data_IF_900238574389
#
_entry.id   IF_900238574389
#
_cell.length_a   1.000
_cell.length_b   1.000
_cell.length_c   1.000
_cell.angle_alpha   90.00
_cell.angle_beta   90.00
_cell.angle_gamma   90.00
#
_symmetry.space_group_name_H-M   'P 1'
#
loop_
_entity.id
_entity.type
_entity.pdbx_description
1 polymer ?
#
# COMPACT_ATOMS: atom_id res chain seq x y z
N UNK A 1 -10.48 -0.94 3.91
CA UNK A 1 -9.49 -2.11 2.50
C UNK A 1 -10.79 -2.39 1.55
N UNK A 2 -11.07 -2.04 1.03
CA UNK A 2 -12.28 -2.93 -0.41
C UNK A 2 -11.29 -3.14 -1.80
N UNK A 3 -11.15 -4.58 -2.08
CA UNK A 3 -10.57 -5.15 -3.03
C UNK A 3 -11.17 -4.81 -4.11
N UNK A 4 -10.51 -4.47 -5.45
CA UNK A 4 -11.43 -4.28 -6.34
C UNK A 4 -10.76 -5.19 -7.45
N UNK A 5 -11.29 -6.44 -8.00
CA UNK A 5 -11.50 -7.04 -8.28
C UNK A 5 -11.76 -7.10 -10.12
N UNK A 6 -10.81 -6.70 -11.10
CA UNK A 6 -11.37 -6.66 -12.41
C UNK A 6 -10.95 -8.34 -13.27
N UNK A 7 -11.74 -9.29 -13.50
CA UNK A 7 -11.87 -10.25 -14.49
C UNK A 7 -11.97 -10.25 -15.75
N UNK A 8 -10.90 -10.82 -16.74
CA UNK A 8 -11.09 -11.37 -18.25
C UNK A 8 -11.09 -12.46 -17.64
N UNK A 9 -11.18 -13.60 -19.16
CA UNK A 9 -11.01 -14.42 -19.54
C UNK A 9 -9.53 -15.37 -19.28
N UNK A 10 -8.30 -14.18 -19.10
CA UNK A 10 -7.48 -14.55 -19.49
C UNK A 10 -6.15 -13.51 -18.35
N UNK A 11 -6.79 -12.64 -17.77
CA UNK A 11 -6.22 -11.67 -16.45
C UNK A 11 -7.03 -11.88 -15.56
N UNK A 12 -6.60 -11.58 -14.59
CA UNK A 12 -7.43 -11.40 -12.83
C UNK A 12 -6.21 -9.89 -12.26
N UNK A 13 -6.81 -9.13 -12.45
CA UNK A 13 -5.95 -8.16 -11.76
C UNK A 13 -6.90 -7.73 -10.26
N UNK A 14 -5.81 -7.72 -9.55
CA UNK A 14 -6.13 -7.25 -7.75
C UNK A 14 -5.88 -6.27 -7.29
N UNK A 15 -6.39 -4.88 -6.90
CA UNK A 15 -5.78 -3.74 -6.16
C UNK A 15 -6.77 -3.80 -4.92
N UNK A 16 -6.06 -3.40 -4.02
CA UNK A 16 -6.93 -2.08 -2.91
C UNK A 16 -6.70 -0.79 -2.78
N UNK A 17 -7.66 -0.69 -2.27
CA UNK A 17 -7.91 1.14 -1.85
C UNK A 17 -8.18 1.31 -0.74
N UNK A 18 -6.96 1.69 0.32
CA UNK A 18 -7.25 2.28 1.54
C UNK A 18 -8.37 3.40 1.95
N UNK A 19 -9.18 3.35 2.00
CA UNK A 19 -10.17 4.46 2.05
C UNK A 19 -9.74 5.72 3.39
N UNK A 20 -9.03 4.68 4.15
CA UNK A 20 -8.26 5.64 5.15
C UNK A 20 -8.03 6.75 4.84
N UNK A 21 -6.86 6.42 4.17
CA UNK A 21 -6.30 7.60 3.38
C UNK A 21 -6.97 8.42 2.29
N UNK A 22 -8.03 7.75 1.45
CA UNK A 22 -8.62 8.67 0.45
C UNK A 22 -9.90 9.94 1.99
N UNK A 23 -9.91 9.24 2.55
CA UNK A 23 -11.13 10.00 3.70
C UNK A 23 -10.07 10.96 4.22
N UNK A 24 -8.76 10.96 4.82
CA UNK A 24 -8.30 11.51 5.63
C UNK A 24 -7.73 12.50 4.26
N UNK A 25 -6.76 12.00 3.62
CA UNK A 25 -6.72 13.09 2.25
C UNK A 25 -7.75 13.84 1.69
N UNK A 26 -8.89 13.60 1.45
CA UNK A 26 -9.92 14.42 1.26
C UNK A 26 -10.48 15.57 2.25
N UNK A 27 -10.22 15.24 3.72
CA UNK A 27 -10.28 16.20 4.75
C UNK A 27 -9.05 17.00 4.71
N UNK A 28 -8.27 16.74 5.08
CA UNK A 28 -7.11 17.80 4.93
C UNK A 28 -7.03 18.77 3.41
N UNK A 29 -7.08 18.14 2.28
CA UNK A 29 -7.19 19.05 1.16
C UNK A 29 -8.61 20.03 1.47
N UNK A 30 -9.93 19.32 1.50
CA UNK A 30 -10.97 20.01 1.99
C UNK A 30 -10.62 21.30 2.82
N UNK A 31 -10.09 21.22 4.20
CA UNK A 31 -9.41 21.65 5.07
C UNK A 31 -8.76 22.83 4.61
N UNK A 32 -7.57 22.24 3.97
CA UNK A 32 -6.93 23.45 3.63
C UNK A 32 -6.88 24.48 2.64
N UNK A 33 -8.08 24.03 2.30
CA UNK A 33 -8.57 25.05 1.23
C UNK A 33 -9.95 26.20 1.82
N UNK A 34 -10.44 25.91 2.55
CA UNK A 34 -11.53 26.51 3.95
C UNK A 34 -10.90 27.07 5.13
N UNK A 35 -10.05 26.36 5.45
CA UNK A 35 -9.42 26.88 6.78
C UNK A 35 -8.66 28.58 6.86
N UNK A 36 -8.27 28.71 5.86
CA UNK A 36 -7.92 30.40 5.59
C UNK A 36 -9.26 31.00 5.50
N UNK A 37 -10.12 30.75 4.36
CA UNK A 37 -11.27 31.64 4.69
C UNK A 37 -12.16 32.34 5.86
N UNK A 38 -12.22 31.07 6.48
CA UNK A 38 -12.95 31.34 7.80
C UNK A 38 -11.70 31.94 8.99
N UNK A 39 -10.61 32.02 9.07
CA UNK A 39 -9.40 32.44 10.31
C UNK A 39 -8.60 33.72 9.66
N UNK A 40 -9.97 34.53 9.19
CA UNK A 40 -9.21 36.11 8.69
C UNK A 40 -9.86 36.99 9.42
N UNK A 41 -9.08 37.82 10.41
CA UNK A 41 -9.60 39.66 10.71
C UNK A 41 -8.41 40.55 10.21
N UNK A 42 -8.82 41.60 10.07
CA UNK A 42 -7.86 42.52 9.42
C UNK A 42 -8.41 43.52 10.42
N UNK A 43 -7.91 44.18 11.45
CA UNK A 43 -8.20 44.93 12.48
C UNK A 43 -7.57 46.33 11.58
N UNK A 44 -8.20 47.02 11.44
CA UNK A 44 -7.25 48.90 10.96
C UNK A 44 -7.97 49.60 11.94
N UNK A 45 -6.75 50.08 12.38
CA UNK A 45 -7.16 52.23 13.14
C UNK A 45 -6.54 52.95 12.23
N UNK A 46 -8.14 53.91 11.64
CA UNK A 46 -7.49 55.17 11.15
C UNK A 46 -7.57 56.34 11.78
N UNK A 47 -7.21 56.97 12.36
CA UNK A 47 -6.72 58.76 12.97
C UNK A 47 -7.04 59.69 12.50
N UNK A 48 -7.96 60.11 12.26
CA UNK A 48 -7.70 61.59 11.65
C UNK A 48 -8.15 62.71 12.19
N UNK A 49 -7.65 63.80 12.35
CA UNK A 49 -7.59 65.24 12.63
C UNK A 49 -8.28 66.25 12.26
N UNK A 50 -8.21 65.69 10.71
CA UNK A 50 -8.52 66.95 9.67
C UNK A 50 -9.97 66.92 9.40
N UNK A 51 -10.18 66.13 8.73
CA UNK A 51 -11.73 65.40 8.34
C UNK A 51 -12.70 65.28 9.20
N UNK A 52 -12.75 65.33 10.07
CA UNK A 52 -13.44 64.89 11.17
C UNK A 52 -13.50 66.16 12.73
N UNK A 53 -14.66 66.65 13.14
CA UNK A 53 -14.93 67.65 14.05
C UNK A 53 -16.08 67.26 14.97
N UNK A 54 -15.96 66.19 16.04
CA UNK A 54 -14.65 66.30 16.95
C UNK A 54 -13.54 65.00 16.31
N UNK A 55 -12.57 65.33 16.33
CA UNK A 55 -11.56 64.35 15.68
C UNK A 55 -12.07 62.96 16.87
N UNK A 56 -11.91 61.69 15.43
CA UNK A 56 -12.16 60.52 15.74
C UNK A 56 -11.32 59.35 14.95
N UNK A 57 -10.97 58.56 16.06
CA UNK A 57 -10.40 57.71 15.65
C UNK A 57 -11.34 56.21 15.30
N UNK A 58 -11.46 55.63 14.33
CA UNK A 58 -12.08 53.93 13.89
C UNK A 58 -11.52 52.95 13.72
N UNK A 59 -11.65 52.03 14.45
CA UNK A 59 -11.18 50.55 14.37
C UNK A 59 -11.97 49.63 13.54
N UNK A 60 -11.86 49.52 12.66
CA UNK A 60 -12.61 47.94 11.34
C UNK A 60 -12.02 47.17 11.33
N UNK A 61 -12.76 46.28 12.32
CA UNK A 61 -12.28 45.01 12.51
C UNK A 61 -13.39 44.44 11.34
N UNK A 62 -12.54 43.94 9.83
CA UNK A 62 -13.07 43.12 9.03
C UNK A 62 -12.77 41.62 8.90
N UNK A 63 -13.87 40.81 9.25
CA UNK A 63 -13.73 39.13 8.91
C UNK A 63 -14.68 38.39 8.57
N UNK A 64 -14.93 37.56 8.66
CA UNK A 64 -16.35 36.57 8.06
C UNK A 64 -17.44 37.44 8.34
N UNK A 65 -17.81 37.73 9.51
CA UNK A 65 -19.46 38.15 9.82
C UNK A 65 -18.80 39.77 8.71
N UNK A 66 -20.12 40.71 9.47
CA UNK A 66 -19.87 41.91 8.93
C UNK A 66 -19.48 42.61 9.85
N UNK A 67 -18.34 43.83 9.29
CA UNK A 67 -17.43 44.54 9.58
C UNK A 67 -18.06 45.33 11.06
N UNK A 68 -17.03 44.98 12.35
CA UNK A 68 -17.21 45.81 13.46
C UNK A 68 -16.97 47.00 13.69
N UNK A 69 -17.08 48.02 13.37
CA UNK A 69 -16.61 49.81 13.20
C UNK A 69 -16.76 50.03 14.74
N UNK A 70 -15.89 50.15 14.97
CA UNK A 70 -15.73 51.09 16.50
C UNK A 70 -15.38 52.35 16.77
N UNK A 71 -16.04 53.30 17.12
CA UNK A 71 -15.71 55.04 17.08
C UNK A 71 -15.27 55.50 18.30
N UNK A 72 -14.15 55.38 18.20
CA UNK A 72 -13.32 56.34 19.37
C UNK A 72 -13.25 57.68 19.15
N UNK A 73 -13.55 58.63 20.03
CA UNK A 73 -13.41 59.87 20.61
C UNK A 73 -11.76 60.23 20.79
N UNK A 74 -11.03 60.99 19.85
CA UNK A 74 -9.03 61.24 19.79
C UNK A 74 -8.95 61.52 21.39
N UNK A 75 -9.76 62.70 22.25
CA UNK A 75 -9.97 62.92 23.19
C UNK A 75 -9.97 62.25 24.63
N UNK A 76 -10.88 61.14 24.22
CA UNK A 76 -10.54 59.74 25.30
C UNK A 76 -9.37 59.19 25.57
N UNK A 77 -8.50 58.82 24.08
CA UNK A 77 -7.56 57.88 23.89
C UNK A 77 -6.47 58.45 24.40
N UNK A 78 -5.75 57.47 25.88
CA UNK A 78 -5.22 57.79 26.91
C UNK A 78 -3.57 57.32 26.30
N UNK A 79 -3.62 56.42 26.04
CA UNK A 79 -2.33 55.35 25.79
C UNK A 79 -2.23 53.89 24.82
N UNK A 80 -1.83 53.46 24.02
CA UNK A 80 -1.98 52.31 23.91
C UNK A 80 -0.85 51.24 24.60
N UNK A 81 -1.37 50.32 25.03
CA UNK A 81 -0.05 49.08 25.95
C UNK A 81 -0.66 47.74 25.57
N UNK A 82 0.27 46.75 25.65
CA UNK A 82 0.39 45.53 25.70
C UNK A 82 0.44 44.80 26.68
N UNK A 83 -1.02 44.08 27.00
CA UNK A 83 -1.34 42.93 28.18
C UNK A 83 -0.31 41.64 28.02
N UNK A 84 0.08 40.94 28.32
CA UNK A 84 0.22 39.41 28.36
C UNK A 84 -0.78 38.56 29.34
N UNK A 85 -1.36 37.95 28.72
CA UNK A 85 -2.37 37.00 29.39
C UNK A 85 -1.78 35.37 29.23
N UNK A 86 -1.51 35.08 29.92
CA UNK A 86 -1.57 33.71 30.53
C UNK A 86 -2.22 32.70 30.45
N UNK A 87 -2.42 31.44 29.60
CA UNK A 87 -3.30 31.00 29.05
C UNK A 87 -2.49 29.60 28.58
N UNK A 88 -2.45 28.22 29.96
CA UNK A 88 -1.94 27.20 29.93
C UNK A 88 -0.30 27.43 29.72
N UNK A 89 0.21 26.44 28.64
CA UNK A 89 1.47 26.36 28.10
C UNK A 89 2.48 27.69 27.57
N UNK A 90 1.19 28.82 27.21
CA UNK A 90 1.58 29.41 26.27
C UNK A 90 1.50 30.83 26.74
N UNK A 91 2.09 32.07 25.98
CA UNK A 91 1.58 33.78 26.49
C UNK A 91 1.29 33.76 25.35
N UNK A 92 -0.07 34.54 25.20
CA UNK A 92 -0.82 35.25 24.24
C UNK A 92 -0.44 37.12 24.97
N UNK A 93 -0.17 38.28 23.76
CA UNK A 93 -0.07 39.34 24.12
C UNK A 93 -1.19 39.94 23.09
N UNK A 94 -1.86 41.23 23.80
CA UNK A 94 -2.97 41.54 23.45
C UNK A 94 -2.54 43.27 23.67
N UNK A 95 -3.01 44.03 22.29
CA UNK A 95 -3.00 45.21 22.23
C UNK A 95 -4.47 45.97 22.36
N UNK A 96 -3.91 46.60 23.70
CA UNK A 96 -5.48 47.32 24.45
C UNK A 96 -5.08 49.22 24.63
N UNK A 97 -6.38 49.38 24.08
CA UNK A 97 -6.36 51.57 23.68
C UNK A 97 -6.93 51.61 25.07
N UNK A 98 -6.18 52.42 25.81
CA UNK A 98 -6.77 52.86 27.18
C UNK A 98 -7.55 53.88 26.99
N UNK A 99 -8.45 54.29 26.87
CA UNK A 99 -9.63 54.99 26.91
C UNK A 99 -9.91 55.36 28.37
N UNK A 100 -10.54 57.01 28.47
CA UNK A 100 -11.36 57.45 29.63
C UNK A 100 -12.56 56.62 30.09
N UNK A 101 -13.09 56.03 29.13
CA UNK A 101 -14.45 55.10 29.32
C UNK A 101 -14.24 53.74 29.44
N UNK A 102 -13.01 53.06 29.52
CA UNK A 102 -12.39 51.64 29.33
C UNK A 102 -11.82 51.23 28.62
N UNK A 103 -10.85 49.93 28.22
CA UNK A 103 -10.14 49.59 27.77
C UNK A 103 -10.92 48.84 26.16
N UNK A 104 -10.48 49.23 25.11
CA UNK A 104 -10.75 48.82 24.12
C UNK A 104 -9.71 47.57 23.22
N UNK A 105 -10.10 46.55 23.15
CA UNK A 105 -9.07 45.90 22.90
C UNK A 105 -8.86 45.40 21.33
N UNK A 106 -7.22 45.31 20.88
CA UNK A 106 -7.69 44.61 19.30
C UNK A 106 -7.97 43.14 19.20
N UNK A 107 -8.03 42.82 18.40
CA UNK A 107 -8.57 41.37 18.04
C UNK A 107 -6.90 40.17 18.28
N UNK A 108 -7.17 39.19 18.66
CA UNK A 108 -6.15 38.24 18.95
C UNK A 108 -5.15 38.04 18.28
N UNK A 109 -3.77 38.40 18.02
CA UNK A 109 -2.89 37.71 17.47
C UNK A 109 -1.67 37.34 18.09
N UNK A 110 -0.49 36.83 17.12
CA UNK A 110 0.29 35.60 18.02
C UNK A 110 1.50 36.01 18.03
N UNK A 111 2.09 37.55 17.47
CA UNK A 111 3.11 37.85 17.39
C UNK A 111 3.13 38.83 18.30
N UNK A 112 4.68 38.63 19.15
CA UNK A 112 4.76 40.03 20.49
C UNK A 112 5.20 41.22 19.93
N UNK A 113 6.08 41.03 18.70
CA UNK A 113 6.95 42.24 18.56
C UNK A 113 5.96 43.07 18.01
N UNK A 114 5.11 42.90 16.83
CA UNK A 114 4.24 43.59 16.13
C UNK A 114 3.81 44.72 16.83
N UNK A 115 3.17 44.04 17.89
CA UNK A 115 2.47 44.32 19.52
C UNK A 115 2.96 45.94 19.52
N UNK A 116 4.22 45.92 20.30
CA UNK A 116 5.60 46.61 20.87
C UNK A 116 5.38 48.22 20.15
N UNK A 117 5.77 47.80 18.84
CA UNK A 117 6.07 48.68 17.46
C UNK A 117 4.59 49.34 17.17
N UNK A 118 3.69 49.21 17.33
CA UNK A 118 2.35 49.40 17.26
C UNK A 118 1.46 50.73 18.08
N UNK A 119 2.07 49.67 19.92
CA UNK A 119 1.79 50.29 20.39
C UNK A 119 2.47 51.83 20.68
N UNK A 120 4.00 51.77 20.28
CA UNK A 120 4.75 52.94 20.33
C UNK A 120 4.07 54.08 19.23
N UNK A 121 4.09 53.17 18.12
CA UNK A 121 3.82 54.25 16.90
C UNK A 121 2.47 55.28 17.62
N UNK A 122 1.30 54.69 18.00
CA UNK A 122 -0.03 54.52 18.26
C UNK A 122 0.53 56.01 19.83
N UNK A 123 1.26 55.62 20.82
CA UNK A 123 1.57 56.56 22.10
C UNK A 123 2.44 57.57 20.93
N UNK A 124 3.41 57.63 20.13
CA UNK A 124 3.83 58.50 19.33
C UNK A 124 2.76 59.64 18.79
N UNK A 125 1.58 59.05 18.00
CA UNK A 125 0.75 60.06 17.20
C UNK A 125 -0.39 60.67 18.73
N UNK A 126 0.02 59.95 19.57
CA UNK A 126 -0.94 60.85 21.26
C UNK A 126 -0.40 61.99 21.19
N UNK A 127 0.98 61.52 21.56
CA UNK A 127 1.90 62.58 21.80
C UNK A 127 2.38 63.87 21.26
N UNK A 128 2.43 63.41 19.54
CA UNK A 128 2.26 64.78 18.65
C UNK A 128 1.39 65.22 18.14
N UNK A 129 0.87 66.45 18.55
CA UNK A 129 -0.23 66.99 17.87
C UNK A 129 -0.13 67.49 16.28
N UNK A 130 1.04 67.75 15.54
CA UNK A 130 1.49 68.14 14.47
C UNK A 130 1.48 66.92 12.89
N UNK A 131 0.79 65.51 13.65
CA UNK A 131 0.59 64.30 12.61
C UNK A 131 -0.90 64.35 12.95
N UNK A 132 -1.30 64.43 11.68
CA UNK A 132 -2.79 65.16 10.83
C UNK A 132 -3.20 63.52 11.16
N UNK A 133 -3.12 62.33 10.49
CA UNK A 133 -3.58 61.19 10.96
C UNK A 133 -2.44 60.23 10.73
N UNK A 134 -3.04 59.00 11.17
CA UNK A 134 -2.81 57.52 11.51
C UNK A 134 -3.12 56.39 10.71
N UNK A 135 -2.79 55.97 10.32
CA UNK A 135 -3.59 54.23 9.81
C UNK A 135 -2.28 53.11 10.05
N UNK A 136 -3.02 52.44 10.84
CA UNK A 136 -2.34 51.10 11.32
C UNK A 136 -3.74 49.73 10.99
N UNK A 137 -2.74 48.88 9.90
CA UNK A 137 -3.42 47.62 9.56
C UNK A 137 -2.57 46.40 9.75
N UNK A 138 -3.48 45.78 10.70
CA UNK A 138 -3.14 44.13 10.81
C UNK A 138 -3.29 43.46 10.23
N UNK A 139 -2.71 42.39 9.37
CA UNK A 139 -3.30 41.93 8.22
C UNK A 139 -2.58 40.62 8.57
N UNK A 140 -3.02 39.57 8.59
CA UNK A 140 -2.57 37.82 8.86
C UNK A 140 -3.55 37.30 7.95
N UNK A 141 -4.08 37.53 7.21
CA UNK A 141 -4.21 36.36 5.84
C UNK A 141 -3.01 35.98 5.54
N UNK A 142 -1.61 36.44 5.29
CA UNK A 142 -0.50 35.62 4.67
C UNK A 142 -0.09 34.88 6.01
N UNK A 143 -0.20 34.53 6.74
CA UNK A 143 -0.11 33.46 7.52
C UNK A 143 -1.31 32.60 7.88
N UNK A 144 -2.49 32.64 7.73
CA UNK A 144 -3.50 31.47 7.14
C UNK A 144 -3.61 31.29 5.72
N UNK A 145 -2.95 32.17 5.27
CA UNK A 145 -2.59 31.36 3.18
C UNK A 145 -1.91 30.69 3.67
N UNK A 146 -0.41 30.49 4.47
CA UNK A 146 0.53 29.73 4.69
C UNK A 146 0.39 28.12 5.30
N UNK A 147 -0.77 28.38 6.53
CA UNK A 147 -1.08 27.01 7.07
C UNK A 147 -2.13 26.33 6.45
N UNK A 148 -2.63 27.42 5.65
CA UNK A 148 -3.63 26.52 4.49
C UNK A 148 -3.25 25.69 3.54
N UNK A 149 -2.66 26.37 3.04
CA UNK A 149 -1.63 25.59 1.39
C UNK A 149 -0.57 24.20 2.63
N UNK A 150 0.10 24.57 3.86
CA UNK A 150 0.93 23.31 4.32
C UNK A 150 -0.09 22.36 4.35
N UNK A 151 -1.50 22.27 4.71
CA UNK A 151 -1.96 21.62 4.95
C UNK A 151 -2.72 21.13 3.87
N UNK A 152 -3.02 21.90 2.80
CA UNK A 152 -3.61 20.97 1.44
C UNK A 152 -2.35 20.36 0.92
N UNK A 153 -1.52 20.94 0.88
CA UNK A 153 0.09 20.34 0.32
C UNK A 153 -0.03 18.65 1.01
N UNK A 154 -0.29 18.62 2.47
CA UNK A 154 -0.19 17.87 3.60
C UNK A 154 -1.78 16.79 2.70
N UNK A 155 -2.58 17.04 2.51
CA UNK A 155 -3.73 16.68 2.04
C UNK A 155 -3.54 16.08 0.74
N UNK A 156 -2.82 16.35 -0.23
CA UNK A 156 -2.17 16.26 -1.99
C UNK A 156 -1.22 14.85 -1.75
N UNK A 157 -0.43 15.48 -0.50
CA UNK A 157 0.47 14.02 -0.15
C UNK A 157 0.16 12.35 0.77
N UNK A 158 -1.44 13.13 1.46
CA UNK A 158 -2.13 12.12 1.60
C UNK A 158 -3.15 11.33 0.66
N UNK A 159 -3.40 11.78 -0.50
CA UNK A 159 -3.71 11.01 -1.56
C UNK A 159 -2.83 10.93 -2.43
N UNK A 160 -1.32 11.34 -2.70
CA UNK A 160 -0.65 11.00 -3.59
C UNK A 160 0.55 10.18 -2.85
N UNK A 161 0.61 10.12 -1.23
CA UNK A 161 2.10 9.88 -0.35
C UNK A 161 2.04 9.13 0.03
N UNK A 162 0.86 8.45 0.50
CA UNK A 162 0.64 6.64 0.39
C UNK A 162 0.70 5.91 -0.52
N UNK A 163 0.85 6.74 -2.34
CA UNK A 163 0.62 6.18 -3.05
C UNK A 163 1.96 5.45 -3.54
N UNK A 164 2.44 4.67 -2.54
CA UNK A 164 3.96 3.51 -2.81
C UNK A 164 3.46 2.32 -1.95
N UNK A 165 3.72 2.21 -0.98
CA UNK A 165 3.48 1.32 -0.08
C UNK A 165 2.49 0.44 0.18
N UNK A 166 1.21 0.74 -0.29
CA UNK A 166 -0.27 -0.22 0.22
C UNK A 166 -0.56 -0.74 -0.64
N UNK A 167 -0.63 -0.26 -2.59
CA UNK A 167 -0.75 -0.52 -3.48
C UNK A 167 -0.25 -1.65 -4.09
N UNK A 168 -0.30 -3.07 -3.58
CA UNK A 168 0.45 -3.94 -4.01
C UNK A 168 -0.28 -4.54 -5.23
N UNK A 169 -0.27 -3.97 -6.38
CA UNK A 169 -0.47 -4.47 -7.79
C UNK A 169 -0.24 -5.67 -7.95
N UNK A 170 -0.76 -7.03 -7.56
CA UNK A 170 -0.79 -7.93 -8.49
C UNK A 170 -1.29 -8.46 -9.66
N UNK A 171 -1.68 -8.60 -10.73
CA UNK A 171 -2.03 -9.03 -11.89
C UNK A 171 -1.28 -10.61 -12.54
N UNK A 172 -2.13 -11.29 -12.81
CA UNK A 172 -2.08 -12.68 -12.69
C UNK A 172 -2.50 -12.85 -14.38
N UNK A 173 -1.70 -12.99 -15.68
CA UNK A 173 -2.15 -13.25 -16.65
C UNK A 173 -1.78 -14.69 -16.88
N UNK A 174 -2.66 -15.45 -16.81
CA UNK A 174 -2.83 -16.77 -17.68
C UNK A 174 -2.86 -16.67 -19.39
N UNK A 175 -2.02 -16.88 -19.83
CA UNK A 175 -1.67 -17.28 -21.31
C UNK A 175 -2.12 -18.72 -21.63
N UNK A 176 -3.19 -19.03 -21.93
CA UNK A 176 -3.64 -20.61 -22.21
C UNK A 176 -3.38 -20.73 -23.81
N UNK A 177 -2.71 -20.09 -24.59
CA UNK A 177 -2.54 -20.40 -25.50
C UNK A 177 -0.77 -20.89 -25.48
N UNK A 178 0.56 -19.97 -24.93
CA UNK A 178 1.15 -20.37 -24.79
C UNK A 178 1.81 -21.48 -23.61
N UNK A 179 0.56 -21.50 -22.71
CA UNK A 179 0.38 -22.19 -21.10
C UNK A 179 1.37 -21.80 -20.54
N UNK A 180 1.48 -20.09 -20.35
CA UNK A 180 2.19 -19.72 -19.21
C UNK A 180 1.68 -18.75 -18.43
N UNK A 181 1.88 -18.73 -16.98
CA UNK A 181 1.34 -18.12 -16.24
C UNK A 181 2.56 -17.22 -15.75
N UNK A 182 1.37 -15.38 -16.22
CA UNK A 182 2.41 -14.05 -16.37
C UNK A 182 2.39 -13.83 -14.99
N UNK A 183 3.22 -13.37 -14.03
CA UNK A 183 2.51 -12.68 -12.75
C UNK A 183 3.62 -11.24 -12.41
N UNK A 184 2.89 -10.17 -13.00
CA UNK A 184 3.22 -8.80 -12.37
C UNK A 184 2.76 -8.23 -11.28
N UNK A 185 3.93 -8.22 -10.81
CA UNK A 185 3.79 -7.74 -9.13
C UNK A 185 4.92 -6.01 -9.59
N UNK A 186 3.75 -5.36 -9.60
CA UNK A 186 4.21 -3.97 -9.56
C UNK A 186 3.51 -3.11 -7.88
N UNK A 187 5.14 -3.16 -6.44
CA UNK A 187 4.49 -2.27 -5.88
C UNK A 187 5.07 -0.82 -6.03
N UNK A 188 5.09 0.20 -5.31
CA UNK A 188 5.78 1.54 -5.71
C UNK A 188 7.12 1.89 -6.25
N UNK A 189 7.70 0.92 -5.81
CA UNK A 189 9.47 1.17 -5.93
C UNK A 189 9.86 0.32 -7.05
N UNK A 190 8.83 -1.27 -6.89
CA UNK A 190 9.46 -2.44 -7.40
C UNK A 190 8.55 -2.66 -8.73
N UNK A 191 9.04 -3.46 -10.07
CA UNK A 191 8.34 -3.55 -11.16
C UNK A 191 8.85 -5.51 -11.32
N UNK A 192 8.26 -6.38 -10.76
CA UNK A 192 8.88 -7.99 -11.26
C UNK A 192 7.66 -8.85 -12.40
N UNK A 193 8.16 -9.27 -12.88
CA UNK A 193 7.41 -9.93 -13.90
C UNK A 193 8.02 -11.17 -13.70
N UNK A 194 7.27 -11.94 -13.58
CA UNK A 194 7.85 -13.66 -13.44
C UNK A 194 6.87 -14.48 -14.53
N UNK A 195 7.71 -15.68 -14.85
CA UNK A 195 6.68 -16.15 -16.14
C UNK A 195 6.90 -17.69 -15.86
N UNK A 196 6.16 -18.51 -15.16
CA UNK A 196 5.98 -19.56 -15.05
C UNK A 196 5.25 -20.83 -16.16
N UNK A 197 5.67 -21.65 -16.55
CA UNK A 197 4.94 -22.68 -17.26
C UNK A 197 3.88 -23.62 -16.74
N UNK A 198 2.50 -23.73 -16.87
CA UNK A 198 1.57 -23.72 -16.36
C UNK A 198 1.04 -25.60 -16.26
N UNK A 199 2.01 -25.97 -17.05
CA UNK A 199 2.20 -27.42 -16.96
C UNK A 199 2.92 -28.33 -15.87
N UNK A 200 3.73 -27.38 -15.20
CA UNK A 200 4.69 -27.64 -14.01
C UNK A 200 4.12 -27.62 -12.96
N UNK A 201 3.20 -26.70 -12.75
CA UNK A 201 2.22 -26.19 -11.59
C UNK A 201 1.15 -27.39 -11.21
N UNK A 202 1.41 -27.93 -10.07
CA UNK A 202 -0.26 -28.90 -9.66
C UNK A 202 -0.83 -28.33 -8.80
N UNK A 203 -1.01 -27.27 -7.85
CA UNK A 203 -1.61 -26.27 -7.09
C UNK A 203 -1.03 -25.12 -6.49
N UNK A 204 -2.05 -23.84 -6.06
CA UNK A 204 -1.79 -22.57 -5.66
C UNK A 204 -2.31 -22.87 -4.32
N UNK A 205 -1.47 -22.79 -3.34
CA UNK A 205 -2.13 -21.90 -1.57
C UNK A 205 -1.26 -20.82 -0.88
N UNK A 206 -2.41 -20.84 0.13
CA UNK A 206 -2.14 -20.09 1.09
C UNK A 206 -1.23 -20.36 2.42
N UNK A 207 0.28 -19.65 2.17
CA UNK A 207 0.84 -20.16 3.64
C UNK A 207 0.84 -18.97 4.13
N UNK A 208 0.45 -19.00 5.89
CA UNK A 208 0.63 -18.13 6.98
C UNK A 208 1.59 -18.27 7.90
N UNK A 209 3.06 -16.94 8.22
CA UNK A 209 3.45 -16.99 8.49
C UNK A 209 2.95 -15.85 9.84
N UNK A 210 3.61 -16.59 11.21
CA UNK A 210 3.02 -15.61 12.21
C UNK A 210 4.53 -15.13 12.77
N UNK A 211 4.87 -13.87 12.77
CA UNK A 211 5.16 -12.58 13.11
C UNK A 211 5.20 -11.79 14.73
N UNK A 212 5.97 -11.45 15.63
CA UNK A 212 5.60 -10.72 16.59
C UNK A 212 7.08 -9.17 16.24
N UNK A 213 5.93 -8.15 16.38
CA UNK A 213 7.06 -7.27 16.49
C UNK A 213 6.52 -6.60 17.97
N UNK A 214 7.86 -5.91 18.24
CA UNK A 214 8.06 -5.09 19.66
C UNK A 214 7.71 -3.86 18.81
N UNK A 215 6.65 -2.68 19.68
CA UNK A 215 6.44 -1.64 19.53
C UNK A 215 7.44 -0.44 20.24
N UNK A 216 7.74 0.30 19.92
CA UNK A 216 8.59 1.25 20.43
C UNK A 216 8.11 1.93 22.03
N UNK A 217 6.61 1.30 22.37
CA UNK A 217 5.88 1.29 23.86
C UNK A 217 6.38 0.26 24.58
N UNK A 218 7.03 -1.14 24.44
CA UNK A 218 6.68 -2.05 24.97
C UNK A 218 6.10 -3.35 24.41
N UNK A 219 4.97 -2.73 23.88
CA UNK A 219 3.79 -3.68 23.29
C UNK A 219 4.41 -4.89 22.27
N UNK A 220 4.52 -5.98 22.13
CA UNK A 220 4.38 -6.95 21.50
C UNK A 220 2.81 -7.26 20.62
N UNK A 221 3.39 -6.69 19.37
CA UNK A 221 1.93 -6.97 18.72
C UNK A 221 2.24 -8.26 17.69
N UNK A 222 1.41 -9.24 17.63
CA UNK A 222 1.65 -10.00 16.47
C UNK A 222 0.48 -10.01 15.91
N UNK A 223 1.47 -10.54 14.48
CA UNK A 223 0.38 -10.36 12.95
C UNK A 223 1.03 -11.27 12.15
N UNK A 224 -0.35 -11.84 11.61
CA UNK A 224 -0.19 -13.17 10.81
C UNK A 224 -0.11 -12.63 9.23
N UNK A 225 1.08 -12.74 8.56
CA UNK A 225 1.36 -12.02 7.52
C UNK A 225 0.71 -13.49 6.25
N UNK A 226 0.07 -13.26 5.14
CA UNK A 226 0.06 -14.13 3.79
C UNK A 226 0.75 -14.22 2.90
N UNK A 227 1.01 -15.50 2.38
CA UNK A 227 2.11 -15.82 0.98
C UNK A 227 1.60 -16.55 0.25
N UNK A 228 1.49 -16.15 -1.08
CA UNK A 228 0.77 -17.37 -2.07
C UNK A 228 2.28 -18.12 -2.82
N UNK A 229 2.06 -19.72 -2.46
CA UNK A 229 2.98 -20.25 -2.70
C UNK A 229 2.37 -21.26 -4.11
N UNK A 230 3.18 -21.47 -4.70
CA UNK A 230 2.56 -22.43 -6.07
C UNK A 230 3.71 -23.92 -5.90
N UNK A 231 3.32 -24.95 -5.77
CA UNK A 231 3.27 -25.73 -5.78
C UNK A 231 4.01 -26.70 -7.07
N UNK A 232 4.64 -27.01 -7.86
CA UNK A 232 4.78 -27.48 -8.97
C UNK A 232 4.94 -29.19 -8.62
N UNK A 233 4.84 -30.05 -9.64
CA UNK A 233 4.84 -31.33 -9.89
C UNK A 233 6.08 -31.78 -9.43
N UNK A 234 7.38 -31.15 -9.72
CA UNK A 234 8.55 -32.06 -9.15
C UNK A 234 8.56 -31.56 -7.76
N UNK A 235 7.41 -31.25 -6.79
CA UNK A 235 7.87 -30.80 -5.65
C UNK A 235 8.32 -29.48 -4.79
N UNK A 236 9.06 -29.07 -6.08
CA UNK A 236 9.37 -27.58 -5.78
C UNK A 236 8.25 -26.72 -4.83
N UNK A 237 8.74 -25.73 -4.46
CA UNK A 237 7.68 -24.58 -3.66
C UNK A 237 8.48 -23.52 -4.07
N UNK A 238 7.40 -22.70 -4.72
CA UNK A 238 7.80 -21.41 -5.61
C UNK A 238 6.54 -19.89 -4.59
N UNK A 239 7.39 -19.19 -4.18
CA UNK A 239 6.76 -18.32 -3.51
C UNK A 239 6.54 -17.03 -4.53
N UNK A 240 5.49 -16.78 -4.82
CA UNK A 240 4.84 -16.25 -5.39
C UNK A 240 4.73 -14.44 -5.26
N UNK A 241 4.42 -14.34 -3.70
CA UNK A 241 4.41 -13.09 -2.90
C UNK A 241 6.05 -12.70 -2.28
N UNK A 242 6.59 -12.20 -2.87
CA UNK A 242 7.93 -11.43 -2.12
C UNK A 242 7.93 -10.72 -0.72
N UNK A 243 7.09 -10.57 -0.50
CA UNK A 243 6.32 -9.60 0.66
C UNK A 243 5.07 -10.03 1.43
N UNK A 244 5.20 -10.84 2.79
CA UNK A 244 4.30 -11.49 3.11
C UNK A 244 3.23 -10.31 3.68
N UNK A 245 1.68 -9.83 3.77
CA UNK A 245 0.63 -8.90 3.41
C UNK A 245 -0.56 -9.29 4.36
N UNK A 246 -0.88 -8.66 5.28
CA UNK A 246 -2.13 -9.03 5.97
C UNK A 246 -3.69 -9.67 4.72
N UNK A 247 -3.52 -9.46 3.39
CA UNK A 247 -4.06 -9.65 2.47
C UNK A 247 -5.28 -10.71 2.01
N UNK A 248 -5.50 -11.66 2.95
CA UNK A 248 -6.07 -12.41 3.25
C UNK A 248 -6.53 -12.59 1.97
N UNK A 249 -8.23 -12.00 2.03
CA UNK A 249 -9.08 -12.19 0.99
C UNK A 249 -8.66 -11.82 -0.25
N UNK A 250 -7.72 -11.06 -0.73
CA UNK A 250 -7.05 -10.65 -1.84
C UNK A 250 -6.12 -11.94 -2.59
N UNK A 251 -5.63 -12.50 -1.77
CA UNK A 251 -4.59 -13.96 -1.76
C UNK A 251 -5.54 -14.85 -2.21
N UNK A 252 -6.25 -14.87 -1.53
CA UNK A 252 -7.53 -15.93 -1.87
C UNK A 252 -7.98 -16.42 -2.95
N UNK A 253 -8.95 -14.81 -3.39
CA UNK A 253 -9.20 -15.24 -4.33
C UNK A 253 -8.26 -15.34 -5.86
N UNK A 254 -6.94 -14.67 -5.45
CA UNK A 254 -5.80 -15.34 -6.59
C UNK A 254 -5.70 -16.44 -6.89
N UNK A 255 -5.49 -17.44 -5.43
CA UNK A 255 -5.39 -18.61 -5.13
C UNK A 255 -6.69 -19.28 -5.89
N UNK A 256 -7.72 -18.94 -5.77
CA UNK A 256 -9.35 -19.19 -6.08
C UNK A 256 -8.98 -19.39 -7.88
N UNK A 257 -8.65 -18.34 -8.57
CA UNK A 257 -8.49 -17.82 -10.07
C UNK A 257 -7.42 -18.93 -10.58
N UNK A 258 -6.53 -18.79 -9.95
CA UNK A 258 -5.36 -20.13 -10.25
C UNK A 258 -5.73 -21.56 -10.50
N UNK A 259 -6.41 -21.68 -9.27
CA UNK A 259 -6.65 -23.10 -8.98
C UNK A 259 -7.96 -23.61 -10.60
N UNK A 260 -9.04 -22.58 -10.75
CA UNK A 260 -9.77 -22.51 -11.42
C UNK A 260 -8.99 -22.73 -12.88
N UNK A 261 -8.35 -21.73 -13.35
CA UNK A 261 -7.54 -21.56 -14.52
C UNK A 261 -6.32 -22.81 -14.80
N UNK A 262 -5.70 -23.86 -13.39
CA UNK A 262 -5.38 -25.33 -13.62
C UNK A 262 -6.59 -26.44 -14.15
N UNK A 263 -7.52 -26.33 -13.68
CA UNK A 263 -8.64 -27.01 -13.58
C UNK A 263 -8.95 -26.97 -15.05
N UNK A 264 -9.40 -25.68 -15.44
CA UNK A 264 -9.77 -25.60 -17.55
C UNK A 264 -8.39 -26.01 -18.36
N UNK A 265 -7.43 -26.07 -17.28
CA UNK A 265 -6.38 -26.45 -18.73
C UNK A 265 -6.26 -28.01 -18.56
N UNK A 266 -6.43 -28.56 -17.49
CA UNK A 266 -6.21 -30.21 -16.90
C UNK A 266 -7.50 -30.62 -18.14
N UNK A 267 -8.69 -30.34 -18.43
CA UNK A 267 -9.93 -30.14 -19.00
C UNK A 267 -9.69 -29.56 -20.59
N UNK A 268 -8.62 -29.41 -20.69
CA UNK A 268 -8.54 -28.26 -22.30
C UNK A 268 -6.97 -29.56 -22.88
N UNK A 269 -6.66 -30.21 -21.98
CA UNK A 269 -5.16 -31.08 -22.58
C UNK A 269 -5.88 -32.30 -23.24
N UNK A 270 -5.73 -32.76 -24.67
CA UNK A 270 -6.14 -33.78 -25.22
C UNK A 270 -4.99 -35.00 -25.18
N UNK A 271 -5.65 -36.50 -24.98
CA UNK A 271 -5.12 -37.40 -24.96
C UNK A 271 -3.47 -38.12 -24.03
N UNK A 272 -2.95 -36.89 -23.71
CA UNK A 272 -1.93 -36.54 -22.91
C UNK A 272 -2.00 -36.83 -21.74
N UNK A 273 -3.31 -36.53 -20.86
CA UNK A 273 -3.60 -36.80 -19.85
C UNK A 273 -4.15 -38.21 -19.46
N UNK A 274 -5.15 -38.93 -20.22
CA UNK A 274 -5.07 -40.45 -20.71
C UNK A 274 -4.01 -41.08 -20.46
N UNK A 275 -2.63 -41.03 -21.52
CA UNK A 275 -1.74 -41.55 -21.33
C UNK A 275 -0.69 -41.93 -19.87
N UNK A 276 -0.91 -40.10 -19.38
CA UNK A 276 -0.08 -40.37 -17.71
C UNK A 276 -0.90 -41.43 -16.86
N UNK A 277 -2.20 -40.91 -17.23
CA UNK A 277 -2.69 -41.91 -16.02
C UNK A 277 -2.72 -43.23 -16.29
N UNK A 278 -2.71 -43.48 -17.48
CA UNK A 278 -2.77 -45.52 -17.98
C UNK A 278 -1.36 -45.80 -18.08
N UNK A 279 -0.54 -44.71 -17.39
CA UNK A 279 0.76 -45.35 -17.51
C UNK A 279 0.97 -44.97 -15.69
N UNK A 280 0.27 -44.67 -14.63
CA UNK A 280 0.39 -44.71 -13.29
C UNK A 280 -0.14 -45.51 -13.19
N UNK A 281 -1.32 -46.12 -13.66
CA UNK A 281 -2.26 -47.22 -14.17
C UNK A 281 -1.84 -48.50 -13.71
N UNK A 282 -0.55 -48.32 -15.36
CA UNK A 282 0.15 -49.68 -15.70
C UNK A 282 1.27 -49.53 -14.70
N UNK A 283 2.09 -48.64 -14.42
CA UNK A 283 3.03 -48.86 -12.66
C UNK A 283 2.42 -49.53 -11.84
N UNK A 284 1.14 -48.91 -11.27
CA UNK A 284 0.65 -49.76 -10.27
C UNK A 284 0.61 -51.42 -10.27
N UNK A 285 -0.20 -51.52 -11.09
CA UNK A 285 0.01 -53.24 -12.23
C UNK A 285 1.00 -54.04 -11.54
N UNK A 286 2.14 -53.67 -12.62
CA UNK A 286 3.65 -53.74 -12.12
C UNK A 286 4.04 -54.08 -10.92
N UNK A 287 3.72 -52.86 -9.50
CA UNK A 287 4.22 -53.19 -8.57
C UNK A 287 3.78 -54.28 -7.58
N UNK A 288 1.96 -54.36 -7.65
CA UNK A 288 1.40 -55.46 -7.39
C UNK A 288 2.23 -57.00 -7.46
N UNK A 289 2.38 -56.79 -9.05
CA UNK A 289 2.62 -58.46 -9.50
C UNK A 289 4.30 -58.59 -8.93
N UNK A 290 5.04 -57.99 -8.78
CA UNK A 290 6.53 -57.38 -8.09
C UNK A 290 5.92 -57.76 -6.19
N UNK A 291 5.20 -57.25 -5.71
CA UNK A 291 4.99 -57.32 -4.33
C UNK A 291 4.28 -59.14 -4.10
N UNK A 292 3.88 -59.43 -5.05
CA UNK A 292 3.35 -60.52 -4.84
C UNK A 292 4.35 -62.02 -5.53
N UNK A 293 5.32 -61.61 -6.41
CA UNK A 293 6.42 -62.50 -6.77
C UNK A 293 7.63 -61.39 -7.25
N UNK A 294 8.52 -61.18 -6.24
CA UNK A 294 9.72 -60.38 -5.65
C UNK A 294 10.47 -60.66 -7.05
N UNK A 295 10.62 -62.00 -7.38
CA UNK A 295 11.74 -62.42 -8.64
C UNK A 295 11.12 -62.90 -9.84
N UNK A 296 9.73 -61.81 -10.04
CA UNK A 296 9.35 -62.62 -11.89
C UNK A 296 9.95 -61.66 -12.42
N UNK A 297 11.17 -61.81 -13.11
CA UNK A 297 11.63 -61.12 -14.40
C UNK A 297 10.70 -60.22 -15.34
N UNK A 298 9.74 -60.50 -15.95
CA UNK A 298 8.73 -60.27 -16.88
C UNK A 298 8.18 -58.52 -16.21
N UNK A 299 7.71 -58.99 -14.79
CA UNK A 299 7.17 -57.65 -14.42
C UNK A 299 8.13 -56.78 -13.89
N UNK A 300 9.33 -57.05 -13.44
CA UNK A 300 10.05 -55.45 -13.74
C UNK A 300 10.82 -55.21 -15.22
N UNK A 301 11.13 -56.25 -16.45
CA UNK A 301 10.69 -55.44 -17.39
C UNK A 301 9.79 -54.73 -17.47
N UNK A 302 8.71 -55.12 -17.80
CA UNK A 302 7.23 -54.29 -17.82
C UNK A 302 7.16 -53.01 -16.78
N UNK A 303 7.77 -53.11 -15.55
CA UNK A 303 7.19 -51.88 -14.94
C UNK A 303 8.43 -51.04 -15.07
N UNK A 304 9.83 -51.78 -15.94
CA UNK A 304 11.05 -50.71 -16.35
C UNK A 304 10.37 -50.14 -17.44
N UNK A 305 9.65 -50.76 -17.96
CA UNK A 305 9.28 -50.20 -20.08
C UNK A 305 8.00 -48.83 -19.54
N UNK A 306 7.52 -48.91 -18.21
CA UNK A 306 6.32 -48.18 -18.37
C UNK A 306 7.04 -47.16 -17.40
N UNK A 307 8.02 -46.88 -16.40
CA UNK A 307 8.70 -45.83 -15.94
C UNK A 307 9.56 -45.33 -16.78
N UNK A 308 10.02 -45.88 -18.39
CA UNK A 308 10.55 -45.39 -19.32
C UNK A 308 9.59 -44.29 -20.19
N UNK A 309 8.95 -44.62 -20.58
CA UNK A 309 7.13 -43.89 -21.01
C UNK A 309 6.73 -43.24 -20.09
N UNK A 310 6.89 -43.33 -18.85
CA UNK A 310 6.64 -42.24 -18.26
C UNK A 310 7.62 -40.93 -17.71
N UNK A 311 8.55 -41.10 -18.28
CA UNK A 311 9.48 -40.51 -18.20
C UNK A 311 10.57 -40.50 -16.92
N UNK A 312 10.28 -41.18 -16.11
CA UNK A 312 11.30 -41.61 -14.45
C UNK A 312 12.38 -42.64 -15.19
N UNK A 313 13.35 -41.88 -15.37
CA UNK A 313 14.69 -42.32 -16.46
C UNK A 313 15.67 -43.26 -14.87
N UNK A 314 15.55 -42.71 -13.72
CA UNK A 314 16.61 -43.63 -12.81
C UNK A 314 15.87 -45.00 -12.13
N UNK A 315 14.25 -44.88 -11.88
CA UNK A 315 13.23 -45.99 -11.84
C UNK A 315 13.78 -47.02 -12.54
N UNK A 316 13.49 -46.62 -14.08
CA UNK A 316 13.11 -47.32 -15.21
C UNK A 316 14.66 -48.37 -15.50
N UNK A 317 15.84 -47.60 -15.19
CA UNK A 317 16.64 -48.35 -15.55
C UNK A 317 17.27 -49.41 -13.87
N UNK A 318 16.94 -48.81 -12.87
CA UNK A 318 16.78 -49.59 -11.53
C UNK A 318 15.65 -51.13 -11.67
N UNK A 319 15.32 -50.87 -12.47
CA UNK A 319 14.02 -52.27 -12.60
C UNK A 319 14.68 -53.07 -14.16
N UNK A 320 14.87 -52.19 -15.35
CA UNK A 320 15.61 -53.12 -16.36
C UNK A 320 16.86 -53.65 -16.02
N UNK A 321 17.21 -52.70 -14.99
CA UNK A 321 18.89 -53.58 -14.88
C UNK A 321 18.44 -55.06 -13.60
N UNK A 322 17.41 -54.72 -12.92
CA UNK A 322 17.12 -56.27 -12.08
C UNK A 322 16.16 -56.98 -13.03
N UNK A 323 15.75 -56.80 -14.01
CA UNK A 323 14.96 -57.52 -15.08
C UNK A 323 16.17 -58.36 -15.64
N UNK A 324 17.02 -57.68 -15.97
CA UNK A 324 18.32 -58.57 -16.91
C UNK A 324 18.38 -59.66 -15.85
N UNK A 325 19.21 -59.20 -14.37
CA UNK A 325 19.42 -59.93 -13.38
C UNK A 325 18.59 -61.38 -13.46
N UNK A 326 17.41 -61.16 -13.23
CA UNK A 326 16.88 -62.01 -13.11
C UNK A 326 16.66 -62.98 -14.57
N UNK A 327 16.79 -62.45 -15.92
CA UNK A 327 16.54 -63.15 -17.09
C UNK A 327 17.45 -63.82 -17.14
N UNK A 328 18.91 -63.81 -16.61
CA UNK A 328 20.10 -64.09 -16.82
C UNK A 328 20.44 -65.78 -15.99
N UNK A 329 19.71 -65.24 -14.43
CA UNK A 329 19.68 -66.17 -13.30
C UNK A 329 18.46 -67.51 -13.96
N UNK A 330 17.59 -66.89 -15.06
CA UNK A 330 16.45 -68.23 -14.98
C UNK A 330 16.73 -68.98 -16.45
N UNK A 331 18.33 -68.25 -17.19
CA UNK A 331 19.04 -68.80 -18.15
C UNK A 331 18.19 -68.20 -19.50
N UNK A 332 17.26 -67.31 -19.69
CA UNK A 332 16.79 -66.51 -20.57
C UNK A 332 18.37 -65.23 -21.09
N UNK A 333 19.26 -65.96 -21.97
CA UNK A 333 20.19 -65.12 -21.81
C UNK A 333 19.77 -64.13 -23.59
N UNK A 334 18.84 -64.72 -24.29
CA UNK A 334 17.94 -63.90 -25.40
C UNK A 334 17.67 -62.87 -24.78
N UNK A 335 16.31 -62.61 -23.63
CA UNK A 335 15.68 -61.89 -23.02
C UNK A 335 16.98 -60.69 -22.25
N UNK A 336 17.88 -61.39 -21.78
CA UNK A 336 18.99 -60.36 -20.66
C UNK A 336 19.72 -59.33 -21.86
N UNK A 337 20.03 -60.24 -23.36
CA UNK A 337 20.52 -58.97 -24.34
C UNK A 337 19.85 -58.28 -24.69
N UNK A 338 18.70 -58.69 -24.87
CA UNK A 338 17.34 -57.58 -25.70
C UNK A 338 17.23 -56.41 -24.40
N UNK A 339 17.18 -56.97 -23.00
CA UNK A 339 17.06 -55.70 -22.05
C UNK A 339 17.66 -55.15 -21.98
N UNK A 340 19.51 -55.53 -22.08
CA UNK A 340 20.73 -54.99 -22.23
C UNK A 340 20.72 -54.06 -23.50
N UNK A 341 20.51 -54.28 -24.32
CA UNK A 341 20.19 -53.21 -25.64
C UNK A 341 19.47 -52.63 -25.50
N UNK A 342 18.60 -52.79 -24.97
CA UNK A 342 17.20 -51.68 -24.82
C UNK A 342 17.85 -50.67 -23.92
N UNK A 343 18.45 -50.59 -22.33
CA UNK A 343 19.30 -49.92 -22.11
C UNK A 343 20.35 -49.18 -22.52
N UNK A 344 21.30 -50.06 -23.46
CA UNK A 344 22.07 -49.17 -24.04
C UNK A 344 21.58 -47.98 -25.13
N UNK A 345 20.22 -48.55 -26.09
CA UNK A 345 19.63 -47.54 -27.05
C UNK A 345 19.00 -46.13 -25.72
N UNK A 346 18.09 -46.72 -25.07
CA UNK A 346 18.10 -45.62 -24.06
C UNK A 346 18.35 -44.34 -23.40
N UNK A 347 20.34 -45.37 -23.29
CA UNK A 347 20.87 -44.47 -22.65
C UNK A 347 20.15 -44.12 -21.00
N UNK A 348 20.05 -45.18 -20.35
CA UNK A 348 19.79 -45.90 -19.00
C UNK A 348 21.22 -46.86 -18.31
N UNK A 349 21.91 -47.12 -18.91
CA UNK A 349 22.77 -48.10 -18.40
C UNK A 349 23.33 -47.80 -16.91
#
# INVERSE_FOLDING_TARGET
MEIFVRKTPTRLIVWDISWFFLFMGAIFTGGGLILPIFNFSIATLTCDRQSLTPARCQLVERGFHSPKITEIPLDSLQQASVRSTYAGRGQSYRLSLLTQTGEIDFPRTSFRGQKYAIADLINTFIRNPKQTSLEVSQDERLLGLFWGLFIWILGILFLFGIARDDCEFLSCDCDTERRLLVLKQRNGWRKGTIEYSLIECDRALIETSHHTRMTRWLQTINYSEYSIVLLLKSGERIWLTTYETEMLKGKRRVVEYIAKQLKKLESSLPKESTNLQALEQEIAIWRDAIAVSPNNAEAHYHLGLAFYRHHQRPEASRSLQRAKALFQDAGNAQKATEVQDFLWQSGLE
#
